data_IF_161461891999
#
_entry.id   IF_161461891999
#
_cell.length_a   1.000
_cell.length_b   1.000
_cell.length_c   1.000
_cell.angle_alpha   90.00
_cell.angle_beta   90.00
_cell.angle_gamma   90.00
#
_symmetry.space_group_name_H-M   'P 1'
#
loop_
_entity.id
_entity.type
_entity.pdbx_description
1 polymer ?
#
# COMPACT_ATOMS: atom_id res chain seq x y z
N UNK A 1 12.71 19.37 7.51
CA UNK A 1 10.97 20.56 7.90
C UNK A 1 10.28 20.17 8.87
N UNK A 2 9.98 19.05 8.89
CA UNK A 2 9.17 18.39 9.82
C UNK A 2 9.39 18.75 11.31
N UNK A 3 10.89 18.59 11.85
CA UNK A 3 11.85 19.43 13.16
C UNK A 3 11.37 20.38 13.55
N UNK A 4 11.50 21.47 12.30
CA UNK A 4 12.11 22.75 12.06
C UNK A 4 10.25 23.53 12.76
N UNK A 5 9.40 23.03 11.74
CA UNK A 5 8.51 23.91 11.54
C UNK A 5 7.27 23.32 12.49
N UNK A 6 8.02 22.30 13.14
CA UNK A 6 6.86 21.71 14.41
C UNK A 6 6.18 22.90 15.38
N UNK A 7 4.96 22.81 15.49
CA UNK A 7 3.59 23.78 16.13
C UNK A 7 3.64 25.41 14.74
N UNK A 8 4.25 25.12 13.79
CA UNK A 8 4.28 25.96 13.06
C UNK A 8 3.49 25.24 11.38
N UNK A 9 2.59 24.09 11.09
CA UNK A 9 2.25 23.79 10.31
C UNK A 9 0.60 23.77 10.33
N UNK A 10 0.33 24.35 9.14
CA UNK A 10 -1.26 24.47 8.89
C UNK A 10 -1.62 23.09 8.02
N UNK A 11 -2.76 22.35 8.55
CA UNK A 11 -2.62 20.57 8.55
C UNK A 11 -3.36 20.85 7.08
N UNK A 12 -2.91 20.70 6.15
CA UNK A 12 -4.30 20.46 4.82
C UNK A 12 -5.24 19.30 4.66
N UNK A 13 -6.41 18.74 3.97
CA UNK A 13 -7.08 17.84 4.46
C UNK A 13 -6.92 16.81 3.33
N UNK A 14 -7.16 15.53 3.42
CA UNK A 14 -6.11 14.36 2.91
C UNK A 14 -6.26 14.31 1.55
N UNK A 15 -7.81 15.07 0.96
CA UNK A 15 -7.79 15.00 -0.42
C UNK A 15 -6.60 15.85 -1.38
N UNK A 16 -5.98 16.39 -0.63
CA UNK A 16 -4.70 17.13 -1.27
C UNK A 16 -3.31 16.61 -1.12
N UNK A 17 -3.34 15.13 -0.61
CA UNK A 17 -1.91 14.07 -1.05
C UNK A 17 -2.80 12.73 -0.96
N UNK A 18 -3.48 12.28 -2.02
CA UNK A 18 -4.43 10.88 -1.70
C UNK A 18 -3.25 9.65 -2.15
N UNK A 19 -2.49 9.08 -1.69
CA UNK A 19 -1.23 7.99 -1.78
C UNK A 19 -2.53 7.02 -2.83
N UNK A 20 -1.89 6.55 -4.18
CA UNK A 20 -2.32 5.62 -4.95
C UNK A 20 -2.03 4.14 -4.31
N UNK A 21 -1.31 3.89 -3.50
CA UNK A 21 -1.49 2.69 -2.57
C UNK A 21 -0.08 1.64 -3.53
N UNK A 22 0.11 2.31 -4.47
CA UNK A 22 2.16 1.15 -4.76
C UNK A 22 1.21 -0.13 -5.05
N UNK A 23 0.28 -0.71 -5.61
CA UNK A 23 -0.15 -1.80 -5.96
C UNK A 23 -1.17 -2.73 -4.99
N UNK A 24 -1.15 -2.24 -3.67
CA UNK A 24 -1.68 -2.56 -2.87
C UNK A 24 -1.75 -1.98 -1.75
N UNK A 25 -3.48 -1.59 -2.12
CA UNK A 25 -4.00 -0.65 -0.34
C UNK A 25 -4.67 -1.24 0.58
N UNK A 26 -4.78 -2.20 0.71
CA UNK A 26 -5.32 -3.29 1.89
C UNK A 26 -4.74 -3.81 3.07
N UNK A 27 -3.39 -3.68 2.45
CA UNK A 27 -2.18 -4.59 3.58
C UNK A 27 -2.27 -3.84 4.86
N UNK A 28 -1.82 -2.24 4.55
CA UNK A 28 -1.03 -1.09 5.14
C UNK A 28 -2.20 -0.39 5.84
N UNK A 29 -3.19 0.40 4.77
CA UNK A 29 -4.21 1.25 5.03
C UNK A 29 -5.15 1.08 5.94
N UNK A 30 -6.11 -0.05 6.22
CA UNK A 30 -6.97 -0.78 7.09
C UNK A 30 -6.02 -0.93 8.46
N UNK A 31 -4.85 -1.35 8.25
CA UNK A 31 -4.47 -0.98 10.02
C UNK A 31 -4.05 -0.22 10.84
N UNK A 32 -4.72 1.07 9.99
CA UNK A 32 -4.28 2.40 10.94
C UNK A 32 -5.37 2.50 11.64
N UNK A 33 -5.56 3.41 12.61
CA UNK A 33 -6.31 4.07 13.31
C UNK A 33 -8.09 3.94 12.83
N UNK A 34 -9.06 3.49 13.07
CA UNK A 34 -10.15 3.57 11.90
C UNK A 34 -10.58 4.65 11.27
N UNK A 35 -10.59 6.04 12.72
CA UNK A 35 -10.88 6.95 11.50
C UNK A 35 -10.03 7.76 10.96
N UNK A 36 -8.79 7.36 11.02
CA UNK A 36 -7.54 7.08 9.97
C UNK A 36 -8.13 6.96 8.39
N UNK A 37 -8.18 5.46 8.89
CA UNK A 37 -8.46 4.95 7.59
C UNK A 37 -9.82 5.39 7.17
N UNK A 38 -11.30 5.40 7.68
CA UNK A 38 -12.25 6.38 7.42
C UNK A 38 -12.51 7.76 6.49
N UNK A 39 -10.72 8.28 6.76
CA UNK A 39 -10.92 9.74 6.18
C UNK A 39 -10.09 9.41 4.73
N UNK A 40 -9.36 8.30 4.65
CA UNK A 40 -8.45 7.85 3.66
C UNK A 40 -9.22 7.20 2.44
N UNK A 41 -10.65 6.64 2.72
CA UNK A 41 -11.31 5.86 2.11
C UNK A 41 -12.29 6.93 1.42
N UNK A 42 -12.64 7.99 2.28
CA UNK A 42 -13.22 9.00 1.69
C UNK A 42 -12.80 10.12 0.63
N UNK A 43 -10.83 10.63 1.10
CA UNK A 43 -10.27 11.12 0.30
C UNK A 43 -10.16 10.56 -1.15
N UNK A 44 -9.91 9.05 -1.35
CA UNK A 44 -9.72 8.44 -2.46
C UNK A 44 -11.09 8.45 -3.26
N UNK A 45 -12.25 8.46 -3.05
CA UNK A 45 -13.43 9.01 -3.68
C UNK A 45 -13.58 10.46 -4.83
N UNK A 46 -13.17 11.20 -4.29
CA UNK A 46 -12.76 12.76 -4.64
C UNK A 46 -11.64 13.18 -4.17
N UNK A 47 -10.22 12.45 -4.88
CA UNK A 47 -8.82 12.96 -4.74
C UNK A 47 -9.04 14.69 -5.73
N UNK A 48 -8.47 15.76 -4.90
CA UNK A 48 -7.66 17.01 -5.18
C UNK A 48 -6.30 16.68 -6.15
N UNK A 49 -5.44 15.96 -5.40
CA UNK A 49 -4.35 15.37 -5.79
C UNK A 49 -3.86 14.07 -5.48
N UNK A 50 -3.67 13.44 -6.49
CA UNK A 50 -3.04 12.09 -6.56
C UNK A 50 -1.73 12.04 -6.71
N UNK A 51 -1.24 11.21 -5.54
CA UNK A 51 0.76 11.24 -5.01
C UNK A 51 0.89 9.49 -5.62
N UNK A 52 1.52 9.60 -6.66
CA UNK A 52 2.16 8.15 -7.06
C UNK A 52 3.93 7.78 -6.48
N UNK A 53 3.47 7.81 -4.68
CA UNK A 53 4.66 7.65 -3.83
C UNK A 53 4.92 5.80 -4.17
N UNK A 54 6.21 5.35 -3.92
CA UNK A 54 6.66 4.27 -3.73
C UNK A 54 7.23 4.05 -5.02
N UNK A 55 7.05 2.08 -5.13
CA UNK A 55 7.93 1.56 -6.44
C UNK A 55 7.20 1.74 -7.59
N UNK A 56 6.02 1.40 -7.38
CA UNK A 56 5.24 0.81 -8.85
C UNK A 56 4.60 2.08 -8.53
N UNK A 57 5.48 2.71 -10.22
CA UNK A 57 4.77 3.49 -10.38
C UNK A 57 3.58 3.53 -11.92
N UNK A 58 3.30 4.96 -12.33
CA UNK A 58 1.52 4.79 -13.85
C UNK A 58 2.94 4.65 -15.15
N UNK A 59 3.97 5.12 -15.03
CA UNK A 59 5.19 5.30 -16.19
C UNK A 59 5.54 4.11 -16.20
N UNK A 60 5.92 2.95 -15.40
CA UNK A 60 6.60 1.80 -15.12
C UNK A 60 5.60 0.56 -15.54
N UNK A 61 4.37 0.33 -15.15
CA UNK A 61 3.34 -0.03 -14.88
C UNK A 61 2.11 0.06 -14.75
N UNK A 62 0.91 -0.42 -15.56
CA UNK A 62 -0.71 -0.26 -15.46
C UNK A 62 -1.37 -0.62 -14.43
N UNK A 63 -0.62 -1.41 -13.96
CA UNK A 63 -1.21 -2.61 -12.56
C UNK A 63 -1.04 -1.69 -11.46
N UNK A 64 -1.07 -0.24 -11.16
CA UNK A 64 -1.83 0.65 -10.05
C UNK A 64 -3.06 0.99 -10.23
N UNK A 65 -3.25 1.75 -9.01
CA UNK A 65 -4.58 2.51 -8.95
C UNK A 65 -4.39 4.02 -9.59
N UNK A 66 -5.37 4.18 -9.70
CA UNK A 66 -4.99 5.40 -10.23
C UNK A 66 -4.52 5.68 -11.82
N UNK A 67 -4.30 4.93 -12.68
CA UNK A 67 -3.56 4.44 -13.66
C UNK A 67 -4.33 5.52 -14.73
N UNK A 68 -6.09 6.01 -14.83
CA UNK A 68 -6.30 6.53 -16.11
C UNK A 68 -5.80 7.56 -16.01
N UNK A 69 -5.82 8.24 -14.24
CA UNK A 69 -5.72 9.77 -14.24
C UNK A 69 -4.53 10.07 -13.93
N UNK A 70 -3.35 9.32 -14.37
CA UNK A 70 -2.28 9.57 -14.84
C UNK A 70 -2.16 9.62 -16.63
N UNK A 71 -2.86 8.36 -17.12
CA UNK A 71 -2.45 8.61 -18.89
C UNK A 71 -3.41 9.49 -19.44
N UNK A 72 -4.61 10.02 -18.73
CA UNK A 72 -5.17 11.33 -19.43
C UNK A 72 -4.55 12.54 -19.55
N UNK A 73 -3.60 12.83 -18.29
CA UNK A 73 -2.61 14.12 -18.45
C UNK A 73 -1.48 13.75 -19.23
N UNK A 74 -1.01 12.59 -19.67
CA UNK A 74 0.24 12.20 -20.53
C UNK A 74 0.08 12.12 -22.05
N UNK A 75 -1.50 11.90 -22.57
CA UNK A 75 -2.00 11.71 -23.56
C UNK A 75 -1.98 12.83 -24.31
N UNK A 76 -1.44 12.49 -26.07
CA UNK A 76 -1.36 13.66 -26.63
C UNK A 76 -0.13 14.39 -26.13
N UNK A 77 0.45 14.02 -25.63
CA UNK A 77 1.82 15.01 -25.11
C UNK A 77 2.91 14.20 -25.74
N UNK A 78 3.93 14.76 -26.33
CA UNK A 78 5.22 14.23 -26.55
C UNK A 78 5.57 12.57 -25.86
N UNK A 79 5.18 12.73 -24.81
CA UNK A 79 5.70 11.69 -24.09
C UNK A 79 4.96 10.04 -24.36
N UNK A 80 3.60 10.13 -24.50
CA UNK A 80 2.72 9.31 -24.89
C UNK A 80 3.58 8.04 -25.09
N UNK A 81 4.06 8.60 -26.49
CA UNK A 81 4.44 7.12 -27.13
C UNK A 81 5.98 6.81 -26.34
N UNK A 82 6.71 7.49 -25.33
CA UNK A 82 7.54 6.69 -24.78
C UNK A 82 6.91 6.12 -23.37
N UNK A 83 5.90 6.54 -22.84
CA UNK A 83 5.52 5.49 -21.69
C UNK A 83 5.13 4.56 -22.00
N UNK A 84 3.93 4.21 -23.18
CA UNK A 84 3.58 2.70 -23.73
C UNK A 84 4.84 1.88 -24.06
N UNK A 85 6.44 2.33 -24.89
CA UNK A 85 7.48 1.82 -24.89
C UNK A 85 8.16 0.99 -23.90
N UNK A 86 7.98 2.48 -22.55
CA UNK A 86 8.76 1.80 -21.34
C UNK A 86 7.93 0.65 -20.88
N UNK A 87 6.82 1.11 -20.85
CA UNK A 87 5.55 -0.36 -20.27
C UNK A 87 5.76 -1.73 -20.90
N UNK A 88 5.81 -1.55 -22.42
CA UNK A 88 5.77 -2.89 -23.18
C UNK A 88 7.21 -3.56 -23.19
N UNK A 89 8.72 -2.49 -22.89
CA UNK A 89 9.85 -3.26 -22.56
C UNK A 89 9.72 -3.76 -21.13
N UNK A 90 9.22 -3.21 -20.60
CA UNK A 90 9.29 -3.84 -18.81
C UNK A 90 8.60 -5.34 -18.44
N UNK A 91 7.23 -4.91 -19.61
CA UNK A 91 6.47 -6.26 -19.10
C UNK A 91 7.36 -7.17 -20.41
N UNK A 92 8.41 -7.31 -21.08
CA UNK A 92 8.65 -8.14 -21.93
C UNK A 92 9.90 -8.65 -21.03
N UNK A 93 10.85 -7.72 -20.57
CA UNK A 93 12.07 -8.00 -19.37
C UNK A 93 11.44 -8.99 -18.54
N UNK A 94 10.08 -8.65 -18.01
CA UNK A 94 9.49 -9.25 -16.67
C UNK A 94 8.75 -10.67 -17.55
N UNK A 95 8.17 -10.53 -19.20
CA UNK A 95 8.29 -12.19 -19.35
C UNK A 95 9.41 -13.21 -19.58
N UNK A 96 10.42 -12.83 -19.80
CA UNK A 96 11.85 -13.44 -20.39
C UNK A 96 12.41 -13.89 -18.74
N UNK A 97 11.79 -13.11 -17.75
CA UNK A 97 12.40 -13.28 -16.46
C UNK A 97 11.57 -14.16 -15.73
N UNK A 98 10.22 -14.81 -16.07
CA UNK A 98 9.08 -15.93 -15.66
C UNK A 98 9.51 -17.17 -15.00
N UNK A 99 10.80 -17.40 -14.63
CA UNK A 99 11.52 -18.36 -13.55
C UNK A 99 11.04 -17.47 -12.42
N UNK A 100 9.40 -17.98 -12.15
CA UNK A 100 9.26 -17.44 -10.68
C UNK A 100 10.49 -16.94 -9.64
N UNK A 101 10.46 -15.98 -9.09
CA UNK A 101 11.67 -15.64 -8.13
C UNK A 101 10.92 -16.49 -7.13
N UNK A 102 11.03 -17.69 -6.73
CA UNK A 102 10.52 -17.97 -5.37
C UNK A 102 11.31 -17.49 -4.26
N UNK A 103 10.62 -16.36 -4.01
CA UNK A 103 10.62 -15.08 -2.62
C UNK A 103 10.53 -16.60 -1.93
N UNK A 104 11.52 -16.67 -1.24
CA UNK A 104 11.74 -17.97 0.31
C UNK A 104 10.96 -17.26 1.13
N UNK A 105 10.02 -17.82 0.78
CA UNK A 105 8.66 -17.28 2.23
C UNK A 105 9.35 -18.08 3.54
N UNK A 106 9.49 -16.84 4.23
CA UNK A 106 10.03 -17.31 5.61
C UNK A 106 9.10 -18.25 6.15
N UNK A 107 9.84 -19.19 6.81
CA UNK A 107 9.11 -20.31 7.32
C UNK A 107 7.64 -19.80 8.52
N UNK A 108 8.36 -18.56 9.08
CA UNK A 108 7.55 -18.39 9.69
C UNK A 108 5.75 -17.53 8.91
N UNK A 109 5.87 -16.43 8.11
CA UNK A 109 5.19 -16.53 7.00
C UNK A 109 4.35 -17.48 6.63
N UNK A 110 4.89 -18.86 6.41
CA UNK A 110 4.15 -20.02 5.93
C UNK A 110 3.24 -20.15 6.81
N UNK A 111 3.54 -20.55 8.56
CA UNK A 111 2.99 -20.77 9.63
C UNK A 111 2.07 -19.26 9.78
N UNK A 112 2.04 -18.11 9.65
CA UNK A 112 1.30 -17.35 10.08
C UNK A 112 0.14 -17.70 9.10
N UNK A 113 0.57 -17.69 7.61
CA UNK A 113 -0.55 -18.04 6.64
C UNK A 113 -2.04 -19.03 6.84
N UNK A 114 -1.18 -20.29 6.93
CA UNK A 114 -1.85 -21.61 7.70
C UNK A 114 -2.86 -20.82 8.83
N UNK A 115 -2.12 -20.59 9.42
CA UNK A 115 -3.21 -19.83 10.87
C UNK A 115 -4.36 -18.67 11.16
N UNK A 116 -3.85 -17.84 10.13
CA UNK A 116 -4.36 -16.71 9.93
C UNK A 116 -6.20 -16.76 9.83
N UNK A 117 -6.38 -17.60 8.55
CA UNK A 117 -8.33 -18.14 8.80
C UNK A 117 -8.82 -18.23 10.02
N UNK A 118 -8.25 -18.97 10.82
CA UNK A 118 -8.84 -19.63 11.64
C UNK A 118 -8.59 -18.36 13.24
N UNK A 119 -7.63 -18.04 13.08
CA UNK A 119 -7.62 -16.56 13.75
C UNK A 119 -8.32 -15.51 13.59
N UNK A 120 -8.70 -15.27 12.08
CA UNK A 120 -9.98 -14.67 11.44
C UNK A 120 -11.39 -15.01 11.94
N UNK A 121 -11.42 -16.01 11.96
CA UNK A 121 -12.77 -16.94 12.07
C UNK A 121 -13.45 -16.99 13.68
N UNK A 122 -12.15 -16.85 14.57
CA UNK A 122 -12.89 -16.68 16.15
C UNK A 122 -12.31 -15.56 17.01
N UNK A 123 -11.24 -14.92 16.02
CA UNK A 123 -11.14 -13.29 16.28
C UNK A 123 -10.77 -12.25 15.66
N UNK A 124 -12.28 -12.03 15.00
CA UNK A 124 -12.01 -11.00 14.13
C UNK A 124 -11.10 -9.72 14.10
N UNK A 125 -11.17 -8.92 13.03
CA UNK A 125 -10.00 -7.90 13.30
C UNK A 125 -11.57 -7.24 14.13
N UNK A 126 -10.30 -6.01 14.73
CA UNK A 126 -11.22 -5.05 15.21
C UNK A 126 -12.21 -5.34 16.92
N UNK A 127 -12.31 -6.89 16.82
CA UNK A 127 -12.93 -7.67 18.37
C UNK A 127 -12.31 -7.19 19.16
N UNK A 128 -12.63 -6.69 20.78
CA UNK A 128 -11.40 -6.85 21.87
C UNK A 128 -11.06 -8.04 22.23
N UNK A 129 -11.32 -9.55 21.70
CA UNK A 129 -11.03 -10.49 21.82
C UNK A 129 -9.59 -10.15 20.82
N UNK A 130 -9.62 -9.88 19.84
CA UNK A 130 -8.15 -9.73 18.70
C UNK A 130 -7.38 -8.79 19.41
N UNK A 131 -8.16 -7.34 20.08
CA UNK A 131 -7.02 -6.45 20.53
C UNK A 131 -5.90 -7.27 21.81
N UNK A 132 -6.65 -8.08 22.43
CA UNK A 132 -6.32 -8.76 23.75
C UNK A 132 -5.31 -10.27 23.75
N UNK A 133 -6.00 -10.58 22.70
CA UNK A 133 -4.26 -11.56 21.49
C UNK A 133 -3.47 -10.93 21.02
N UNK A 134 -3.59 -9.80 20.39
CA UNK A 134 -2.26 -8.73 19.89
C UNK A 134 -1.66 -8.13 20.60
N UNK A 135 -2.22 -7.96 21.65
CA UNK A 135 -1.46 -7.21 23.35
C UNK A 135 -0.30 -8.48 23.83
N UNK A 136 -0.93 -9.17 24.00
CA UNK A 136 -0.26 -10.63 24.62
C UNK A 136 0.94 -11.19 23.39
N UNK A 137 0.87 -11.66 22.09
CA UNK A 137 1.31 -11.80 21.60
C UNK A 137 2.64 -10.56 21.32
N UNK A 138 2.70 -9.18 21.21
CA UNK A 138 3.47 -8.84 21.22
C UNK A 138 4.56 -8.45 22.82
N UNK A 139 3.68 -9.18 23.82
CA UNK A 139 4.12 -8.91 25.21
C UNK A 139 5.25 -10.03 25.14
N UNK A 140 5.13 -11.27 24.90
CA UNK A 140 5.63 -12.92 24.25
C UNK A 140 6.67 -11.86 23.79
N UNK A 141 6.60 -11.91 22.78
CA UNK A 141 7.27 -11.51 21.35
C UNK A 141 8.52 -10.45 21.89
N UNK A 142 8.37 -9.53 22.78
CA UNK A 142 9.15 -8.92 23.30
C UNK A 142 9.92 -9.65 24.76
N UNK A 143 9.46 -9.87 25.25
CA UNK A 143 10.10 -10.98 26.46
C UNK A 143 11.21 -11.79 25.57
N UNK A 144 10.72 -12.77 24.51
CA UNK A 144 11.71 -13.56 23.86
C UNK A 144 12.67 -12.96 22.73
N UNK A 145 12.33 -11.68 22.27
CA UNK A 145 13.70 -11.13 21.06
C UNK A 145 13.95 -9.86 21.86
N UNK A 146 13.47 -8.88 22.98
CA UNK A 146 14.26 -7.90 23.25
C UNK A 146 13.21 -6.94 22.58
#
# INVERSE_FOLDING_TARGET
>A
MNKVFYSRVTFLPLEWNVYHGNGNTDDFFPNLKFATYMKFLAARKKPKMIHYAGENKPWNTEKVDFYDDFIENIANTPWEMEIYKRQMSLAASIGLTHSEPQQQILFQTKIKNVLMPYVNKYAPIGTPRRNMMTKYYYKVRRAILG
#
